data_IF_100341603769
#
_entry.id   IF_100341603769
#
_cell.length_a   1.000
_cell.length_b   1.000
_cell.length_c   1.000
_cell.angle_alpha   90.00
_cell.angle_beta   90.00
_cell.angle_gamma   90.00
#
_symmetry.space_group_name_H-M   'P 1'
#
loop_
_entity.id
_entity.type
_entity.pdbx_description
1 polymer ?
#
# COMPACT_ATOMS: atom_id res chain seq x y z
N UNK A 1 -12.89 49.55 19.38
CA UNK A 1 -12.70 49.16 17.94
C UNK A 1 -11.91 47.69 18.41
N UNK A 2 -11.42 47.92 19.37
CA UNK A 2 -9.86 46.48 19.75
C UNK A 2 -10.93 45.80 20.54
N UNK A 3 -11.98 45.77 21.15
CA UNK A 3 -12.24 44.64 22.35
C UNK A 3 -13.20 43.40 21.42
N UNK A 4 -13.51 43.71 20.08
CA UNK A 4 -14.06 42.33 19.10
C UNK A 4 -13.43 41.68 18.69
N UNK A 5 -12.09 41.88 18.56
CA UNK A 5 -11.09 40.30 18.11
C UNK A 5 -10.80 39.82 19.03
N UNK A 6 -10.94 40.07 21.03
CA UNK A 6 -10.41 39.48 21.83
C UNK A 6 -11.18 37.80 21.82
N UNK A 7 -12.68 38.38 21.47
CA UNK A 7 -14.07 37.60 21.48
C UNK A 7 -14.36 36.67 20.23
N UNK A 8 -13.07 36.20 19.74
CA UNK A 8 -13.29 35.14 18.54
C UNK A 8 -11.96 34.37 18.50
N UNK A 9 -11.29 34.41 20.14
CA UNK A 9 -10.19 33.33 19.68
C UNK A 9 -10.51 32.75 20.69
N UNK A 10 -11.38 32.66 21.48
CA UNK A 10 -12.14 31.52 22.14
C UNK A 10 -13.35 30.53 21.50
N UNK A 11 -13.91 30.67 20.79
CA UNK A 11 -15.05 30.63 20.33
C UNK A 11 -14.37 29.63 19.36
N UNK A 12 -12.87 29.22 18.69
CA UNK A 12 -12.14 27.91 17.67
C UNK A 12 -12.03 26.88 19.01
N UNK A 13 -13.25 25.82 18.89
CA UNK A 13 -13.16 24.69 19.01
C UNK A 13 -11.81 23.59 18.04
N UNK A 14 -10.50 24.05 18.03
CA UNK A 14 -9.29 23.61 17.31
C UNK A 14 -9.33 22.33 17.84
N UNK A 15 -10.62 21.65 17.54
CA UNK A 15 -9.81 19.89 17.18
C UNK A 15 -8.95 19.97 16.80
N UNK A 16 -7.83 19.56 17.37
CA UNK A 16 -6.33 19.25 16.82
C UNK A 16 -6.61 18.66 15.42
N UNK A 17 -6.16 19.96 14.42
CA UNK A 17 -5.85 19.92 13.57
C UNK A 17 -5.17 19.00 12.57
N UNK A 18 -4.32 18.05 13.91
CA UNK A 18 -3.26 17.15 13.29
C UNK A 18 -3.19 16.50 13.99
N UNK A 19 -4.19 15.54 13.50
CA UNK A 19 -4.37 13.48 13.58
C UNK A 19 -3.24 13.10 13.41
N UNK A 20 -2.59 12.50 14.64
CA UNK A 20 -1.55 11.84 13.83
C UNK A 20 -2.02 10.35 12.80
N UNK A 21 -1.29 10.83 11.73
CA UNK A 21 -1.94 9.74 10.79
C UNK A 21 -2.22 8.11 11.27
N UNK A 22 -3.18 7.44 11.25
CA UNK A 22 -2.99 6.39 11.51
C UNK A 22 -2.18 5.42 10.83
N UNK A 23 -1.10 5.34 11.50
CA UNK A 23 0.10 4.24 10.87
C UNK A 23 -0.78 3.07 10.10
N UNK A 24 0.23 3.02 8.63
CA UNK A 24 -0.63 2.40 7.37
C UNK A 24 -1.05 1.13 8.25
N UNK A 25 -2.50 0.95 7.24
CA UNK A 25 -3.04 -0.51 7.90
C UNK A 25 -2.18 -1.38 7.33
N UNK A 26 -1.41 -1.93 7.62
CA UNK A 26 -0.26 -3.28 7.79
C UNK A 26 -0.80 -4.15 8.38
N UNK A 27 -1.66 -5.60 7.18
CA UNK A 27 -1.46 -6.48 7.82
C UNK A 27 -0.19 -7.61 8.32
N UNK A 28 0.34 -7.81 9.01
CA UNK A 28 1.50 -8.19 10.02
C UNK A 28 0.75 -9.77 9.27
N UNK A 29 2.03 -10.47 9.16
CA UNK A 29 1.89 -12.38 8.65
C UNK A 29 3.06 -12.55 8.98
N UNK A 30 2.87 -13.79 9.17
CA UNK A 30 3.66 -15.32 10.04
C UNK A 30 4.99 -15.07 9.38
N UNK A 31 6.09 -15.02 9.73
CA UNK A 31 7.29 -15.58 8.85
C UNK A 31 7.97 -15.87 10.23
N UNK A 32 9.05 -16.88 9.57
CA UNK A 32 9.91 -17.73 10.45
C UNK A 32 11.36 -16.56 10.18
N UNK A 33 11.94 -16.61 10.84
CA UNK A 33 13.27 -15.58 11.26
C UNK A 33 14.29 -16.11 9.89
N UNK A 34 14.41 -15.98 8.70
CA UNK A 34 15.86 -16.66 7.91
C UNK A 34 16.92 -16.01 8.05
N UNK A 35 17.93 -16.90 8.42
CA UNK A 35 19.04 -15.87 8.87
C UNK A 35 19.47 -15.53 7.04
N UNK A 36 20.32 -14.43 7.29
CA UNK A 36 20.99 -14.05 6.04
C UNK A 36 20.25 -13.27 5.27
N UNK A 37 19.17 -12.65 5.78
CA UNK A 37 18.34 -11.51 4.64
C UNK A 37 18.42 -10.44 5.04
N UNK A 38 19.43 -10.00 6.04
CA UNK A 38 19.24 -8.46 6.68
C UNK A 38 19.61 -7.57 5.78
N UNK A 39 20.86 -7.67 4.89
CA UNK A 39 21.83 -6.66 4.00
C UNK A 39 20.85 -6.64 2.88
N UNK A 40 20.08 -7.92 2.15
CA UNK A 40 18.89 -7.48 1.00
C UNK A 40 17.54 -6.95 1.33
N UNK A 41 16.97 -6.98 2.55
CA UNK A 41 16.21 -6.25 3.32
C UNK A 41 15.88 -5.01 3.21
N UNK A 42 17.54 -5.16 3.66
CA UNK A 42 18.21 -3.27 3.96
C UNK A 42 17.78 -2.58 2.80
N UNK A 43 18.51 -3.33 2.01
CA UNK A 43 18.97 -2.79 0.49
C UNK A 43 17.33 -2.41 -0.67
N UNK A 44 16.43 -3.28 -0.11
CA UNK A 44 15.20 -3.20 -1.03
C UNK A 44 14.55 -2.00 -0.10
N UNK A 45 14.63 -1.95 1.29
CA UNK A 45 14.04 -0.68 1.76
C UNK A 45 14.58 0.68 2.14
N UNK A 46 16.03 0.25 1.44
CA UNK A 46 16.81 2.13 0.70
C UNK A 46 15.84 2.32 -0.18
N UNK A 47 15.29 1.44 -1.19
CA UNK A 47 14.76 1.63 -2.06
C UNK A 47 13.61 1.95 -2.31
N UNK A 48 12.77 1.46 -1.12
CA UNK A 48 11.07 2.03 -1.34
C UNK A 48 11.24 3.31 -0.81
N UNK A 49 12.22 3.67 0.52
CA UNK A 49 12.13 5.27 0.43
C UNK A 49 12.81 6.13 -0.29
N UNK A 50 13.20 5.79 -1.54
CA UNK A 50 13.78 6.16 -2.18
C UNK A 50 12.43 7.15 -3.41
N UNK A 51 12.58 8.27 -3.42
CA UNK A 51 10.86 8.92 -4.37
C UNK A 51 11.53 8.62 -5.85
N UNK A 52 12.52 8.69 -6.43
CA UNK A 52 13.19 7.95 -7.11
C UNK A 52 12.86 6.55 -7.80
N UNK A 53 12.41 5.91 -7.45
CA UNK A 53 12.60 4.17 -7.05
C UNK A 53 10.95 4.08 -7.18
N UNK A 54 10.23 3.74 -8.40
CA UNK A 54 8.81 3.21 -8.94
C UNK A 54 8.73 2.06 -8.50
N UNK A 55 9.37 0.70 -9.05
CA UNK A 55 8.96 -0.69 -9.75
C UNK A 55 10.08 -1.22 -8.88
N UNK A 56 9.94 -2.13 -8.03
CA UNK A 56 11.18 -2.67 -8.01
C UNK A 56 10.64 -4.32 -7.94
N UNK A 57 11.52 -5.20 -8.77
CA UNK A 57 11.09 -6.35 -9.18
C UNK A 57 12.37 -7.29 -8.54
N UNK A 58 11.54 -8.26 -7.74
CA UNK A 58 12.11 -9.51 -6.75
C UNK A 58 12.15 -10.51 -7.94
N UNK A 59 12.94 -11.49 -8.43
CA UNK A 59 13.69 -12.14 -9.46
C UNK A 59 14.61 -13.36 -8.73
N UNK A 60 14.07 -14.51 -9.48
CA UNK A 60 15.00 -15.64 -8.86
C UNK A 60 14.28 -17.25 -8.94
N UNK A 61 15.35 -18.45 -9.14
CA UNK A 61 14.53 -19.58 -9.05
C UNK A 61 13.14 -19.86 -7.84
N UNK A 62 12.83 -20.55 -8.37
CA UNK A 62 11.78 -21.10 -7.07
C UNK A 62 12.39 -21.64 -5.35
N UNK A 63 11.66 -21.65 -4.45
CA UNK A 63 12.33 -21.85 -3.49
C UNK A 63 13.78 -21.10 -2.74
N UNK A 64 13.78 -19.97 -3.54
CA UNK A 64 15.05 -19.10 -2.83
C UNK A 64 14.40 -18.37 -1.73
N UNK A 65 13.55 -18.10 -1.13
CA UNK A 65 12.44 -17.41 -0.51
C UNK A 65 11.80 -15.76 -0.81
N UNK A 66 11.73 -15.50 -2.28
CA UNK A 66 11.03 -14.45 -2.63
C UNK A 66 10.06 -13.65 -1.67
N UNK A 67 9.45 -14.60 -1.88
CA UNK A 67 8.17 -14.36 -1.05
C UNK A 67 8.54 -14.39 1.00
N UNK A 68 9.00 -15.03 1.10
CA UNK A 68 10.01 -14.80 2.70
C UNK A 68 10.17 -13.01 2.58
N UNK A 69 11.18 -12.80 1.46
CA UNK A 69 11.27 -11.35 1.34
C UNK A 69 10.31 -10.20 1.33
N UNK A 70 9.61 -10.50 0.81
CA UNK A 70 8.62 -9.58 0.18
C UNK A 70 7.79 -9.48 1.50
N UNK A 71 7.59 -10.33 2.66
CA UNK A 71 7.13 -10.51 3.91
C UNK A 71 7.60 -9.80 5.03
N UNK A 72 9.12 -10.33 4.85
CA UNK A 72 9.74 -9.32 5.52
C UNK A 72 9.44 -8.04 5.46
N UNK A 73 9.86 -7.44 4.36
CA UNK A 73 9.50 -5.79 3.96
C UNK A 73 7.62 -5.62 3.89
N UNK A 74 7.18 -6.27 4.22
CA UNK A 74 5.63 -5.78 4.55
C UNK A 74 5.55 -5.70 6.28
N UNK A 75 6.08 -6.75 6.56
CA UNK A 75 6.10 -6.45 8.19
C UNK A 75 6.50 -5.33 8.68
N UNK A 76 8.10 -4.80 7.80
CA UNK A 76 8.60 -4.12 8.17
C UNK A 76 8.40 -2.65 8.15
N UNK A 77 7.10 -2.21 7.34
CA UNK A 77 6.08 -0.64 7.23
C UNK A 77 5.76 -1.19 8.68
N UNK A 78 5.27 -1.76 9.49
CA UNK A 78 4.62 -1.53 11.10
C UNK A 78 5.65 -1.57 12.04
N UNK A 79 6.98 -1.57 11.38
CA UNK A 79 7.81 -1.60 12.99
C UNK A 79 8.89 -0.36 13.29
N UNK A 80 9.03 -0.02 11.24
CA UNK A 80 10.09 1.14 11.16
C UNK A 80 9.00 2.52 10.46
N UNK A 81 9.40 3.49 11.46
CA UNK A 81 9.24 4.83 10.92
C UNK A 81 8.58 4.86 9.71
N UNK A 82 7.61 5.39 8.88
CA UNK A 82 7.56 5.54 7.29
C UNK A 82 6.57 6.69 7.05
N UNK A 83 6.23 7.47 5.90
CA UNK A 83 5.28 8.07 5.84
C UNK A 83 3.79 7.64 4.77
N UNK A 84 4.37 6.07 4.68
CA UNK A 84 3.64 5.41 3.75
C UNK A 84 1.83 5.34 4.48
N UNK A 85 0.87 5.70 3.83
CA UNK A 85 -0.19 6.04 4.11
C UNK A 85 -1.50 4.76 3.90
N UNK A 86 -0.93 3.70 3.18
CA UNK A 86 -1.56 2.68 2.52
C UNK A 86 -0.48 1.75 2.52
N UNK A 87 -0.62 0.34 2.92
CA UNK A 87 0.51 -0.88 2.43
C UNK A 87 -0.47 -1.78 2.06
N UNK A 88 -0.27 -2.35 0.51
CA UNK A 88 -1.37 -3.80 0.37
C UNK A 88 -0.65 -4.51 -0.08
N UNK A 89 -0.80 -5.78 0.39
CA UNK A 89 -0.51 -7.11 -0.33
C UNK A 89 -1.56 -7.72 -1.01
N UNK A 90 -1.24 -8.06 -2.80
CA UNK A 90 -2.12 -9.05 -3.28
C UNK A 90 -1.17 -10.12 -3.89
N UNK A 91 -1.89 -11.37 -3.53
CA UNK A 91 -1.89 -12.86 -4.14
C UNK A 91 -1.81 -12.80 -5.48
N UNK A 92 -1.31 -12.66 -6.32
CA UNK A 92 -1.44 -12.85 -7.41
C UNK A 92 -1.46 -14.51 -7.88
N UNK A 93 -0.73 -15.12 -8.20
CA UNK A 93 -1.04 -16.37 -8.53
C UNK A 93 -0.96 -16.53 -9.55
N UNK A 94 -0.61 -18.13 -10.42
CA UNK A 94 -1.41 -18.57 -11.95
C UNK A 94 -2.93 -17.92 -12.19
N UNK A 95 -3.89 -18.02 -11.27
CA UNK A 95 -5.45 -18.33 -11.86
C UNK A 95 -5.91 -16.88 -11.48
N UNK A 96 -4.92 -15.94 -11.14
CA UNK A 96 -5.55 -14.34 -11.01
C UNK A 96 -5.70 -14.09 -12.00
N UNK A 97 -7.33 -13.29 -12.27
CA UNK A 97 -7.63 -12.38 -12.97
C UNK A 97 -7.75 -11.13 -12.38
N UNK A 98 -7.54 -10.06 -12.90
CA UNK A 98 -7.60 -8.63 -12.50
C UNK A 98 -8.31 -8.20 -11.60
N UNK A 99 -10.02 -8.99 -11.99
CA UNK A 99 -10.95 -8.85 -10.78
C UNK A 99 -10.64 -9.23 -9.31
N UNK A 100 -10.22 -10.56 -9.01
CA UNK A 100 -9.48 -11.01 -8.47
C UNK A 100 -8.10 -10.27 -7.40
N UNK A 101 -7.32 -9.60 -7.92
CA UNK A 101 -6.64 -8.76 -8.13
C UNK A 101 -6.98 -7.17 -7.20
N UNK A 102 -8.04 -6.59 -8.26
CA UNK A 102 -8.53 -5.54 -7.68
C UNK A 102 -9.31 -5.84 -6.56
N UNK A 103 -10.21 -7.14 -6.46
CA UNK A 103 -10.44 -7.21 -4.91
C UNK A 103 -9.88 -7.52 -3.62
N UNK A 104 -8.86 -7.54 -3.50
CA UNK A 104 -7.31 -8.28 -2.35
C UNK A 104 -7.01 -6.74 -2.41
N UNK A 105 -7.17 -5.79 -3.15
CA UNK A 105 -6.88 -4.10 -2.79
C UNK A 105 -7.88 -3.44 -2.55
N UNK A 106 -8.86 -3.56 -2.92
CA UNK A 106 -10.29 -3.50 -2.70
C UNK A 106 -10.68 -3.52 -1.36
N UNK A 107 -10.32 -4.72 -0.38
CA UNK A 107 -10.60 -5.26 0.66
C UNK A 107 -9.58 -4.09 1.86
N UNK A 108 -8.12 -3.94 1.30
CA UNK A 108 -7.51 -3.03 2.03
C UNK A 108 -7.91 -1.89 2.18
N UNK A 109 -8.02 -1.15 0.88
CA UNK A 109 -8.64 0.03 0.90
C UNK A 109 -9.98 0.73 1.79
N UNK A 110 -10.95 -0.46 1.79
CA UNK A 110 -11.96 -0.53 2.66
C UNK A 110 -13.32 -0.79 1.53
N UNK A 111 -12.97 -1.39 0.95
CA UNK A 111 -13.95 -1.60 -0.38
C UNK A 111 -14.35 -3.37 -0.15
N UNK A 112 -15.00 -3.59 1.17
CA UNK A 112 -15.73 -4.64 2.15
C UNK A 112 -16.95 -5.29 1.84
N UNK A 113 -17.56 -4.19 1.29
CA UNK A 113 -18.86 -4.78 0.87
C UNK A 113 -19.58 -5.49 0.04
N UNK A 114 -21.03 -6.03 0.08
CA UNK A 114 -21.42 -6.50 -1.18
C UNK A 114 -21.61 -5.73 -2.64
N UNK A 115 -21.03 -4.70 -2.71
CA UNK A 115 -21.65 -3.65 -3.28
C UNK A 115 -20.39 -3.46 -4.26
N UNK A 116 -19.26 -3.50 -3.73
CA UNK A 116 -18.04 -3.78 -4.57
C UNK A 116 -18.09 -5.31 -5.29
N UNK A 117 -18.52 -6.38 -4.77
CA UNK A 117 -18.70 -7.87 -5.84
C UNK A 117 -19.22 -7.44 -6.59
N UNK A 118 -20.00 -6.71 -6.46
CA UNK A 118 -21.14 -6.26 -8.28
C UNK A 118 -20.45 -5.42 -9.02
N UNK A 119 -19.30 -4.56 -9.12
CA UNK A 119 -18.97 -3.69 -9.85
C UNK A 119 -17.91 -4.22 -10.75
N UNK A 120 -17.88 -3.77 -11.96
CA UNK A 120 -16.83 -4.25 -13.31
C UNK A 120 -15.44 -4.31 -13.07
N UNK A 121 -14.73 -4.60 -13.88
CA UNK A 121 -13.86 -4.97 -13.75
C UNK A 121 -13.05 -2.73 -14.11
N UNK A 122 -13.93 -2.76 -14.59
CA UNK A 122 -13.13 -0.96 -15.28
C UNK A 122 -13.87 -0.22 -14.10
N UNK A 123 -14.76 -0.39 -13.37
CA UNK A 123 -15.06 0.17 -11.88
C UNK A 123 -14.43 0.11 -11.21
N UNK A 124 -14.21 -0.48 -10.57
CA UNK A 124 -13.37 -1.30 -9.93
C UNK A 124 -11.88 -0.37 -10.04
N UNK A 125 -11.23 -0.37 -11.18
CA UNK A 125 -9.91 0.16 -11.59
C UNK A 125 -10.33 1.74 -11.89
N UNK A 126 -11.33 2.26 -12.12
CA UNK A 126 -11.05 3.56 -11.95
C UNK A 126 -11.70 4.36 -10.19
N UNK A 127 -11.91 3.30 -9.16
CA UNK A 127 -12.01 3.52 -8.20
C UNK A 127 -11.26 3.42 -6.64
N UNK A 128 -10.09 1.99 -7.49
CA UNK A 128 -8.95 2.24 -7.12
C UNK A 128 -8.10 3.03 -7.31
N UNK A 129 -7.97 3.70 -8.30
CA UNK A 129 -7.04 5.04 -8.97
C UNK A 129 -7.47 5.91 -7.92
N UNK A 130 -8.30 6.23 -8.00
CA UNK A 130 -9.02 7.56 -7.39
C UNK A 130 -8.38 7.20 -5.81
N UNK A 131 -8.45 6.24 -4.81
CA UNK A 131 -8.15 6.46 -3.58
C UNK A 131 -6.11 6.41 -3.61
N UNK A 132 -5.75 5.90 -5.00
CA UNK A 132 -4.49 5.72 -4.50
C UNK A 132 -3.66 6.77 -5.46
N UNK A 133 -4.19 7.63 -5.65
CA UNK A 133 -3.45 8.83 -6.65
C UNK A 133 -3.34 10.23 -5.46
N UNK A 134 -4.11 9.90 -4.30
CA UNK A 134 -4.12 10.91 -3.73
C UNK A 134 -3.09 10.31 -2.10
N UNK A 135 -2.78 9.51 -2.01
CA UNK A 135 -2.08 8.65 -1.21
C UNK A 135 -0.65 8.59 -1.27
N UNK A 136 0.09 8.17 -0.77
CA UNK A 136 1.57 7.81 -0.83
C UNK A 136 1.45 6.25 -0.29
N UNK A 137 1.46 5.17 -1.00
CA UNK A 137 0.90 3.75 -1.17
C UNK A 137 2.63 2.85 -1.38
N UNK A 138 1.99 1.61 -1.38
CA UNK A 138 2.83 0.58 -1.42
C UNK A 138 2.08 -0.26 -2.07
N UNK A 139 2.53 -1.36 -3.05
CA UNK A 139 1.84 -2.28 -3.22
C UNK A 139 2.57 -3.23 -3.46
N UNK A 140 2.30 -4.54 -3.06
CA UNK A 140 3.24 -5.63 -2.92
C UNK A 140 2.42 -6.91 -3.88
N UNK A 141 2.69 -7.28 -5.13
CA UNK A 141 2.58 -8.28 -5.84
C UNK A 141 3.00 -9.54 -5.70
N UNK A 142 2.52 -10.77 -5.23
CA UNK A 142 3.35 -11.84 -4.80
C UNK A 142 2.70 -12.95 -5.37
N UNK A 143 3.66 -14.02 -5.96
CA UNK A 143 3.49 -14.64 -6.98
C UNK A 143 3.08 -14.83 -8.02
N UNK A 144 4.23 -13.41 -8.80
CA UNK A 144 4.04 -13.20 -10.10
C UNK A 144 4.55 -13.96 -11.34
N UNK A 145 3.28 -14.86 -12.09
CA UNK A 145 3.56 -15.62 -12.96
C UNK A 145 3.82 -14.81 -14.69
N UNK A 146 2.90 -14.00 -15.14
CA UNK A 146 2.59 -13.08 -16.07
C UNK A 146 3.06 -11.56 -15.63
N UNK A 147 2.70 -10.64 -16.68
CA UNK A 147 2.59 -9.33 -16.61
C UNK A 147 1.56 -8.88 -15.95
N UNK A 148 1.44 -8.15 -14.99
CA UNK A 148 0.54 -7.26 -14.57
C UNK A 148 0.05 -6.19 -15.27
N UNK A 149 -1.23 -6.02 -15.86
CA UNK A 149 -1.54 -4.32 -16.58
C UNK A 149 -2.12 -3.46 -15.29
N UNK A 150 -1.06 -2.54 -14.84
CA UNK A 150 -1.10 -2.01 -13.45
C UNK A 150 -2.67 -0.95 -13.71
N UNK A 151 -2.62 -0.66 -15.37
CA UNK A 151 -3.43 0.25 -15.54
C UNK A 151 -4.92 -0.30 -15.57
N UNK A 152 -5.53 -1.61 -16.00
CA UNK A 152 -6.76 -2.58 -15.96
C UNK A 152 -6.78 -2.96 -14.11
N UNK A 153 -5.58 -2.73 -13.48
CA UNK A 153 -5.64 -2.87 -12.16
C UNK A 153 -6.25 -1.63 -11.59
N UNK A 154 -6.17 -0.59 -11.78
CA UNK A 154 -6.13 0.62 -11.30
C UNK A 154 -5.01 1.57 -10.47
N UNK A 155 -3.72 0.31 -10.20
CA UNK A 155 -2.48 0.82 -9.54
C UNK A 155 -2.08 2.38 -10.38
N UNK A 156 -1.81 3.75 -9.77
CA UNK A 156 -1.35 4.57 -10.40
C UNK A 156 0.41 4.07 -10.52
N UNK A 157 1.13 4.44 -11.88
CA UNK A 157 2.06 4.37 -11.85
C UNK A 157 2.98 5.55 -11.59
N UNK A 158 4.25 5.22 -10.91
CA UNK A 158 5.27 6.15 -10.03
C UNK A 158 5.63 7.26 -11.13
N UNK A 159 5.53 9.13 -10.84
CA UNK A 159 5.96 9.61 -11.65
C UNK A 159 7.13 9.08 -12.11
N UNK A 160 7.85 9.22 -13.22
CA UNK A 160 8.98 9.63 -13.64
C UNK A 160 9.51 10.93 -13.56
#
# INVERSE_FOLDING_TARGET
>A
MLQKISDHKSKGAFEKVAGNQPAPSVVIRPVEQPVALESTIQKAWSWIEDEDVGIIGLYGLGGVGKTTLLTKLNNKFSTTPNDFEVVIWALVSKDSSVGKIQDRIGETIGFSDGSWKKKSVDQKAVDIYRILNNKRFVVLLDDLWERVDLNQVGIPKPSQ
#
